data_IF_611155726071
#
_entry.id   IF_611155726071
#
_cell.length_a   1.000
_cell.length_b   1.000
_cell.length_c   1.000
_cell.angle_alpha   90.00
_cell.angle_beta   90.00
_cell.angle_gamma   90.00
#
_symmetry.space_group_name_H-M   'P 1'
#
loop_
_entity.id
_entity.type
_entity.pdbx_description
1 polymer ?
#
# COMPACT_ATOMS: atom_id res chain seq x y z
N UNK A 1 64.17 18.16 8.44
CA UNK A 1 63.09 18.44 9.40
C UNK A 1 61.73 17.95 8.67
N UNK A 2 61.38 16.24 9.48
CA UNK A 2 60.44 15.36 8.48
C UNK A 2 59.07 15.74 9.32
N UNK A 3 57.89 16.07 9.07
CA UNK A 3 56.88 16.00 9.44
C UNK A 3 56.09 15.00 10.21
N UNK A 4 55.79 14.43 10.90
CA UNK A 4 55.24 13.31 11.41
C UNK A 4 53.80 13.45 10.89
N UNK A 5 52.61 12.39 9.66
CA UNK A 5 51.57 13.05 10.22
C UNK A 5 50.73 12.48 11.36
N UNK A 6 49.65 13.48 12.22
CA UNK A 6 49.12 13.19 13.56
C UNK A 6 47.57 12.60 12.54
N UNK A 7 48.19 10.82 12.76
CA UNK A 7 46.74 9.53 12.24
C UNK A 7 46.14 9.60 13.71
N UNK A 8 45.72 10.87 14.52
CA UNK A 8 44.81 10.89 15.29
C UNK A 8 43.29 10.99 15.06
N UNK A 9 42.65 10.20 14.04
CA UNK A 9 41.11 10.19 13.90
C UNK A 9 40.53 9.56 15.57
N UNK A 10 39.61 10.73 15.65
CA UNK A 10 39.08 10.31 17.35
C UNK A 10 38.35 8.70 17.21
N UNK A 11 38.68 7.73 17.58
CA UNK A 11 38.07 6.92 17.65
C UNK A 11 37.30 7.14 18.44
N UNK A 12 35.65 6.69 17.78
CA UNK A 12 34.50 6.92 18.20
C UNK A 12 34.65 6.22 19.56
N UNK A 13 34.35 6.88 20.80
CA UNK A 13 34.56 6.64 22.45
C UNK A 13 33.54 5.36 22.51
N UNK A 14 33.88 4.83 23.34
CA UNK A 14 33.33 3.37 23.16
C UNK A 14 31.96 3.10 23.90
N UNK A 15 31.43 4.17 24.54
CA UNK A 15 30.29 4.68 24.93
C UNK A 15 28.78 4.96 23.99
N UNK A 16 29.66 5.09 22.97
CA UNK A 16 28.66 5.59 21.87
C UNK A 16 28.36 4.54 20.88
N UNK A 17 29.29 3.86 20.93
CA UNK A 17 29.21 2.45 20.20
C UNK A 17 28.33 1.38 20.72
N UNK A 18 28.45 1.88 22.28
CA UNK A 18 27.26 0.63 23.35
C UNK A 18 26.13 1.41 23.13
N UNK A 19 26.01 2.39 23.07
CA UNK A 19 24.70 3.32 23.02
C UNK A 19 24.22 3.15 21.32
N UNK A 20 24.63 3.12 19.99
CA UNK A 20 24.69 2.43 18.84
C UNK A 20 23.77 1.25 19.07
N UNK A 21 24.84 0.13 19.55
CA UNK A 21 24.23 -1.30 19.43
C UNK A 21 23.15 -1.52 20.60
N UNK A 22 22.75 -0.08 21.49
CA UNK A 22 21.22 -0.65 22.69
C UNK A 22 20.04 -0.13 21.86
N UNK A 23 20.27 1.03 20.88
CA UNK A 23 19.44 1.54 20.20
C UNK A 23 18.62 0.83 19.02
N UNK A 24 19.96 -0.25 18.26
CA UNK A 24 19.62 -0.95 17.11
C UNK A 24 19.08 -2.19 17.58
N UNK A 25 19.70 -3.03 18.83
CA UNK A 25 18.79 -4.04 19.60
C UNK A 25 17.05 -3.39 19.79
N UNK A 26 16.53 -1.79 20.20
CA UNK A 26 15.61 -1.54 20.60
C UNK A 26 15.15 -1.50 19.23
N UNK A 27 15.64 -1.45 18.15
CA UNK A 27 14.74 -0.70 17.19
C UNK A 27 14.01 -2.10 16.56
N UNK A 28 15.15 -3.24 16.57
CA UNK A 28 15.03 -4.95 16.40
C UNK A 28 13.86 -5.24 17.33
N UNK A 29 13.83 -5.24 18.81
CA UNK A 29 12.45 -5.19 19.17
C UNK A 29 11.55 -4.94 18.99
N UNK A 30 11.24 -3.54 18.72
CA UNK A 30 10.22 -2.91 18.02
C UNK A 30 9.66 -3.05 16.72
N UNK A 31 10.37 -3.38 15.79
CA UNK A 31 10.01 -3.99 14.33
C UNK A 31 9.38 -5.70 14.69
N UNK A 32 9.58 -6.46 15.31
CA UNK A 32 9.22 -7.61 16.09
C UNK A 32 8.31 -7.59 16.28
N UNK A 33 7.84 -7.09 17.16
CA UNK A 33 6.44 -6.44 18.16
C UNK A 33 5.36 -6.19 17.12
N UNK A 34 5.75 -5.37 16.27
CA UNK A 34 4.94 -4.39 15.11
C UNK A 34 4.68 -5.87 13.81
N UNK A 35 5.57 -6.62 13.61
CA UNK A 35 5.35 -7.81 12.89
C UNK A 35 4.09 -8.64 13.99
N UNK A 36 4.37 -8.85 15.06
CA UNK A 36 3.66 -9.99 15.50
C UNK A 36 1.95 -9.52 16.03
N UNK A 37 1.91 -7.96 15.96
CA UNK A 37 0.57 -7.08 16.26
C UNK A 37 0.12 -8.13 15.50
N UNK A 38 0.57 -7.03 13.73
CA UNK A 38 0.05 -7.18 12.59
C UNK A 38 -0.38 -8.70 12.02
N UNK A 39 0.09 -10.10 12.12
CA UNK A 39 -0.37 -11.20 11.97
C UNK A 39 -1.38 -11.47 12.71
N UNK A 40 -1.46 -11.33 14.31
CA UNK A 40 -2.42 -11.20 15.52
C UNK A 40 -3.71 -10.52 14.40
N UNK A 41 -3.48 -9.18 14.25
CA UNK A 41 -4.52 -8.35 13.32
C UNK A 41 -5.36 -9.60 12.43
N UNK A 42 -4.12 -10.02 11.40
CA UNK A 42 -4.80 -10.35 10.44
C UNK A 42 -5.84 -12.12 10.54
N UNK A 43 -5.55 -12.55 12.10
CA UNK A 43 -5.57 -13.41 12.09
C UNK A 43 -6.93 -13.26 12.56
N UNK A 44 -7.38 -12.29 13.57
CA UNK A 44 -8.76 -11.59 14.08
C UNK A 44 -9.55 -10.95 12.75
N UNK A 45 -9.20 -10.62 12.62
CA UNK A 45 -10.10 -9.96 11.05
C UNK A 45 -10.41 -11.10 10.26
N UNK A 46 -9.15 -12.34 10.12
CA UNK A 46 -10.11 -13.53 8.77
C UNK A 46 -10.85 -14.40 10.15
N UNK A 47 -10.65 -14.72 11.08
CA UNK A 47 -11.86 -15.27 12.32
C UNK A 47 -13.11 -14.84 12.32
N UNK A 48 -13.20 -13.41 12.29
CA UNK A 48 -14.48 -12.71 12.57
C UNK A 48 -14.88 -12.86 11.08
N UNK A 49 -14.40 -13.06 10.13
CA UNK A 49 -14.98 -13.02 8.69
C UNK A 49 -15.75 -13.79 8.34
N UNK A 50 -15.35 -15.41 9.03
CA UNK A 50 -15.45 -16.60 9.25
C UNK A 50 -16.62 -17.27 9.93
N UNK A 51 -16.84 -16.33 11.25
CA UNK A 51 -17.89 -16.93 12.34
C UNK A 51 -19.21 -15.69 11.62
N UNK A 52 -19.24 -14.99 10.42
CA UNK A 52 -20.01 -14.07 9.92
C UNK A 52 -20.31 -15.15 8.57
N UNK A 53 -19.66 -16.06 8.65
CA UNK A 53 -19.81 -16.61 6.66
C UNK A 53 -19.43 -16.07 5.33
N UNK A 54 -18.35 -15.09 5.92
CA UNK A 54 -17.81 -14.09 4.97
C UNK A 54 -16.72 -14.75 4.27
N UNK A 55 -16.36 -14.97 3.18
CA UNK A 55 -15.51 -15.49 2.55
C UNK A 55 -14.86 -14.18 1.56
N UNK A 56 -13.79 -13.60 1.67
CA UNK A 56 -13.00 -12.54 1.40
C UNK A 56 -12.60 -12.78 0.24
N UNK A 57 -12.41 -11.74 -0.79
CA UNK A 57 -11.79 -12.31 -2.73
C UNK A 57 -9.99 -12.44 -1.56
N UNK A 58 -9.89 -11.57 -0.89
CA UNK A 58 -8.27 -11.58 -0.53
C UNK A 58 -8.44 -11.63 0.96
N UNK A 59 -7.85 -12.56 1.73
CA UNK A 59 -7.73 -12.59 2.97
C UNK A 59 -7.09 -11.35 3.63
N UNK A 60 -6.96 -10.85 4.84
CA UNK A 60 -6.63 -10.32 5.65
C UNK A 60 -4.55 -11.10 5.79
N UNK A 61 -4.09 -10.41 5.39
CA UNK A 61 -2.19 -11.00 5.51
C UNK A 61 -0.78 -9.79 6.28
N UNK A 62 0.09 -10.04 6.21
CA UNK A 62 0.97 -9.08 6.56
C UNK A 62 1.94 -9.63 5.00
N UNK A 63 2.49 -8.51 4.51
CA UNK A 63 3.18 -8.67 2.99
C UNK A 63 4.85 -9.01 3.61
N UNK A 64 5.69 -9.02 2.58
CA UNK A 64 7.03 -9.02 2.65
C UNK A 64 7.25 -7.92 4.08
N UNK A 65 7.12 -6.55 3.63
CA UNK A 65 7.06 -5.44 4.08
C UNK A 65 6.82 -5.45 5.78
N UNK A 66 6.54 -6.46 6.71
CA UNK A 66 5.74 -7.02 7.39
C UNK A 66 4.34 -5.93 7.97
N UNK A 67 3.93 -5.32 6.89
CA UNK A 67 2.80 -4.31 6.98
C UNK A 67 1.47 -5.49 6.56
N UNK A 68 0.42 -5.00 7.44
CA UNK A 68 -0.87 -5.45 7.58
C UNK A 68 -1.20 -5.01 6.01
N UNK A 69 -1.64 -6.18 5.33
CA UNK A 69 -3.05 -5.83 4.17
C UNK A 69 -4.48 -6.15 4.68
N UNK A 70 -5.12 -5.50 4.71
CA UNK A 70 -6.50 -5.56 4.89
C UNK A 70 -7.31 -6.71 4.00
N UNK A 71 -8.47 -7.27 4.57
CA UNK A 71 -9.29 -8.45 4.28
C UNK A 71 -9.60 -7.80 2.97
N UNK A 72 -10.08 -7.65 1.29
CA UNK A 72 -10.58 -7.63 0.34
C UNK A 72 -12.12 -8.03 0.23
N UNK A 73 -13.60 -7.19 0.50
CA UNK A 73 -14.44 -8.07 0.77
C UNK A 73 -15.29 -7.92 -0.61
N UNK A 74 -14.91 -7.01 -1.41
CA UNK A 74 -15.85 -6.62 -3.02
C UNK A 74 -14.77 -6.20 -4.14
N UNK A 75 -15.07 -6.45 -5.71
CA UNK A 75 -14.15 -6.19 -6.59
C UNK A 75 -14.72 -4.57 -6.55
N UNK A 76 -13.89 -3.94 -7.24
CA UNK A 76 -13.73 -2.36 -7.60
C UNK A 76 -15.14 -2.82 -8.79
N UNK A 77 -16.05 -1.52 -8.44
CA UNK A 77 -16.92 -2.24 -9.36
C UNK A 77 -16.69 -1.15 -10.98
N UNK A 78 -16.56 -1.59 -11.79
CA UNK A 78 -16.54 -0.90 -13.24
C UNK A 78 -17.53 0.13 -13.62
N UNK A 79 -18.38 0.65 -12.49
CA UNK A 79 -19.48 1.73 -13.22
C UNK A 79 -18.31 3.04 -13.42
N UNK A 80 -18.92 3.86 -14.80
CA UNK A 80 -18.56 4.31 -14.77
C UNK A 80 -18.68 5.40 -13.25
N UNK A 81 -17.66 5.96 -12.92
CA UNK A 81 -17.31 7.12 -11.25
C UNK A 81 -17.25 5.94 -10.35
N UNK A 82 -17.02 4.78 -10.34
CA UNK A 82 -17.01 4.09 -8.73
C UNK A 82 -15.69 3.48 -8.37
N UNK A 83 -14.41 3.50 -8.93
CA UNK A 83 -13.55 2.42 -8.61
C UNK A 83 -13.15 2.31 -7.23
N UNK A 84 -14.21 1.67 -6.11
CA UNK A 84 -13.57 1.73 -4.97
C UNK A 84 -14.46 0.28 -4.57
N UNK A 85 -13.29 -0.22 -3.16
CA UNK A 85 -13.52 -1.65 -2.97
C UNK A 85 -13.96 -1.40 -1.09
N UNK A 86 -14.42 -2.48 -0.73
CA UNK A 86 -14.80 -2.84 0.99
C UNK A 86 -13.59 -3.63 1.40
N UNK A 87 -13.22 -3.19 2.11
CA UNK A 87 -11.60 -3.59 3.24
C UNK A 87 -12.49 -4.01 4.22
N UNK A 88 -11.30 -4.86 5.09
CA UNK A 88 -11.60 -5.28 6.80
C UNK A 88 -10.58 -4.86 7.12
N UNK A 89 -10.96 -4.06 8.26
CA UNK A 89 -9.41 -3.51 9.46
C UNK A 89 -9.57 -3.99 10.59
N UNK A 90 -8.87 -3.90 11.18
CA UNK A 90 -9.09 -3.97 13.01
C UNK A 90 -8.90 -2.98 13.07
N UNK A 91 -10.21 -2.29 13.96
CA UNK A 91 -10.03 -1.17 15.07
C UNK A 91 -9.51 -1.46 16.51
N UNK A 92 -7.92 -0.76 16.50
CA UNK A 92 -7.60 -0.89 18.16
C UNK A 92 -8.25 -0.16 18.91
N UNK A 93 -9.28 0.88 18.68
CA UNK A 93 -9.88 1.03 19.48
C UNK A 93 -11.32 0.36 20.32
N UNK A 94 -11.90 0.28 19.10
CA UNK A 94 -13.07 -0.61 19.21
C UNK A 94 -12.86 -1.79 19.92
N UNK A 95 -11.84 -2.45 19.58
CA UNK A 95 -11.39 -4.18 19.50
C UNK A 95 -12.16 -5.16 18.71
N UNK A 96 -12.68 -4.79 17.67
CA UNK A 96 -13.26 -5.46 16.61
C UNK A 96 -12.94 -4.99 15.33
N UNK A 97 -13.46 -5.88 14.07
CA UNK A 97 -13.17 -5.27 12.46
C UNK A 97 -13.84 -3.88 11.99
N UNK A 98 -13.62 -3.64 11.58
CA UNK A 98 -14.09 -1.99 11.05
C UNK A 98 -14.15 -2.13 8.96
N UNK A 99 -15.10 -2.08 8.86
CA UNK A 99 -14.78 -1.26 7.42
C UNK A 99 -14.57 -0.43 6.75
N UNK A 100 -13.60 -0.14 5.87
CA UNK A 100 -13.17 0.87 5.18
C UNK A 100 -13.53 0.93 3.68
N UNK A 101 -13.86 2.02 3.25
CA UNK A 101 -13.61 2.14 1.40
C UNK A 101 -12.58 2.56 1.20
N UNK A 102 -12.07 1.93 0.72
CA UNK A 102 -10.63 2.14 -0.21
C UNK A 102 -10.59 2.53 -1.95
N UNK A 103 -9.90 2.99 -2.35
CA UNK A 103 -9.16 3.05 -4.00
C UNK A 103 -8.63 1.51 -3.78
N UNK A 104 -9.05 1.12 -4.87
CA UNK A 104 -8.55 -0.45 -5.13
C UNK A 104 -6.86 -0.18 -5.72
N UNK A 105 -6.55 1.19 -6.08
CA UNK A 105 -5.18 1.19 -6.22
C UNK A 105 -4.37 1.40 -5.00
N UNK A 106 -4.66 1.84 -3.79
CA UNK A 106 -4.33 2.39 -2.73
C UNK A 106 -4.26 0.76 -1.87
N UNK A 107 -2.80 0.98 -1.08
CA UNK A 107 -2.97 0.49 -0.37
C UNK A 107 -3.72 0.49 1.47
N UNK A 108 -3.97 2.01 1.44
CA UNK A 108 -4.24 2.35 2.69
C UNK A 108 -5.61 2.32 2.44
N UNK A 109 -6.87 2.19 3.13
CA UNK A 109 -7.92 2.75 3.35
C UNK A 109 -8.02 4.39 2.70
N UNK A 110 -8.25 4.92 1.68
CA UNK A 110 -8.46 6.31 1.55
C UNK A 110 -9.50 7.23 1.90
N UNK A 111 -10.61 6.51 1.89
CA UNK A 111 -11.64 7.09 2.55
C UNK A 111 -11.85 7.12 3.67
N UNK A 112 -11.25 6.06 4.75
CA UNK A 112 -11.13 5.73 5.98
C UNK A 112 -12.42 4.99 6.34
N UNK A 113 -12.62 4.80 7.68
CA UNK A 113 -13.60 4.15 8.40
C UNK A 113 -14.86 4.47 7.92
N UNK A 114 -15.92 3.78 7.45
CA UNK A 114 -17.62 3.45 7.11
C UNK A 114 -18.46 2.95 8.19
N UNK A 115 -17.54 1.94 8.34
CA UNK A 115 -18.24 1.51 9.89
C UNK A 115 -18.13 0.10 10.65
N UNK A 116 -18.57 -0.51 12.21
CA UNK A 116 -18.24 -1.64 12.34
C UNK A 116 -18.84 -3.19 11.79
N UNK A 117 -18.34 -3.84 11.49
CA UNK A 117 -18.73 -5.24 11.27
C UNK A 117 -19.14 -6.25 11.98
N UNK A 118 -20.56 -5.69 11.91
CA UNK A 118 -21.19 -6.69 13.31
C UNK A 118 -22.28 -8.24 12.41
N UNK A 119 -22.36 -7.35 11.18
CA UNK A 119 -23.02 -8.72 10.33
C UNK A 119 -22.69 -8.43 8.83
N UNK A 120 -23.31 -9.88 8.05
CA UNK A 120 -23.25 -9.54 6.76
C UNK A 120 -23.91 -8.61 5.72
N UNK A 121 -24.82 -7.78 6.04
CA UNK A 121 -25.59 -6.76 6.13
C UNK A 121 -24.75 -5.47 6.00
N UNK A 122 -23.77 -5.66 6.65
CA UNK A 122 -22.94 -4.23 6.77
C UNK A 122 -21.93 -4.19 5.87
N UNK A 123 -21.47 -5.20 5.10
CA UNK A 123 -20.76 -5.24 3.82
C UNK A 123 -21.31 -4.86 3.04
N UNK A 124 -22.77 -4.74 2.54
CA UNK A 124 -23.39 -4.24 1.26
C UNK A 124 -23.96 -2.83 1.99
N UNK A 125 -23.86 -2.51 3.12
CA UNK A 125 -24.00 -1.24 3.59
C UNK A 125 -22.62 -0.19 3.52
N UNK A 126 -21.82 -0.60 3.75
CA UNK A 126 -20.97 0.13 3.78
C UNK A 126 -20.08 0.06 2.30
N UNK A 127 -21.07 -0.31 1.00
CA UNK A 127 -20.46 -0.10 -0.06
C UNK A 127 -21.18 1.11 -0.44
N UNK A 128 -22.74 1.00 0.17
CA UNK A 128 -23.06 1.93 -0.30
C UNK A 128 -22.93 3.71 0.30
N UNK A 129 -22.74 3.34 1.30
CA UNK A 129 -22.10 4.33 2.17
C UNK A 129 -20.96 5.15 1.74
N UNK A 130 -20.13 4.66 0.94
CA UNK A 130 -18.96 5.23 0.39
C UNK A 130 -19.79 6.85 -0.18
N UNK A 131 -18.78 8.12 -0.01
CA UNK A 131 -19.73 9.08 -0.44
C UNK A 131 -19.26 9.01 -2.47
N UNK A 132 -20.26 9.91 -2.73
CA UNK A 132 -19.85 9.58 -4.15
C UNK A 132 -19.51 11.30 -4.62
N UNK A 133 -17.82 11.23 -3.83
CA UNK A 133 -17.13 11.99 -4.02
C UNK A 133 -17.07 11.91 -5.66
N UNK A 134 -16.57 13.08 -6.51
CA UNK A 134 -15.84 12.94 -7.62
C UNK A 134 -14.70 12.45 -7.81
N UNK A 135 -14.74 11.16 -8.37
CA UNK A 135 -13.54 10.63 -9.12
C UNK A 135 -12.37 11.27 -8.53
N UNK A 136 -11.57 10.72 -7.52
CA UNK A 136 -10.17 11.56 -7.42
C UNK A 136 -9.46 11.75 -8.58
N UNK A 137 -8.73 12.65 -9.32
CA UNK A 137 -8.31 12.91 -10.41
C UNK A 137 -7.41 11.47 -10.33
N UNK A 138 -7.07 11.03 -11.62
CA UNK A 138 -6.55 10.04 -11.83
C UNK A 138 -4.88 10.49 -11.92
N UNK A 139 -4.29 10.26 -10.90
CA UNK A 139 -2.55 10.90 -11.62
C UNK A 139 -1.98 9.38 -12.60
N UNK A 140 -2.16 9.76 -14.03
CA UNK A 140 -2.00 9.42 -14.99
C UNK A 140 -0.29 9.23 -15.07
N UNK A 141 0.40 9.96 -14.34
CA UNK A 141 1.84 10.41 -14.23
C UNK A 141 2.09 9.20 -13.04
N UNK A 142 1.01 8.94 -11.97
CA UNK A 142 1.99 7.56 -11.18
C UNK A 142 1.42 6.62 -11.41
N UNK A 143 0.23 6.48 -12.08
CA UNK A 143 0.09 5.25 -12.94
C UNK A 143 0.99 5.15 -14.29
N UNK A 144 1.38 5.87 -14.79
CA UNK A 144 2.38 5.59 -15.96
C UNK A 144 4.12 4.63 -14.95
N UNK A 145 4.35 5.70 -14.13
CA UNK A 145 5.32 5.14 -13.12
C UNK A 145 4.82 3.43 -12.38
N UNK A 146 4.03 3.45 -11.77
CA UNK A 146 3.94 2.13 -11.77
C UNK A 146 3.90 0.91 -12.47
N UNK A 147 2.86 1.18 -13.57
CA UNK A 147 3.11 0.29 -15.27
C UNK A 147 4.53 -0.24 -15.79
N UNK A 148 5.25 1.09 -15.39
CA UNK A 148 6.61 1.06 -16.12
C UNK A 148 7.57 0.13 -15.24
N UNK A 149 7.14 0.37 -13.51
CA UNK A 149 7.99 -0.58 -12.61
C UNK A 149 7.67 -1.28 -12.52
N UNK A 150 6.12 -2.18 -12.86
CA UNK A 150 5.61 -3.63 -12.79
C UNK A 150 6.42 -4.37 -13.66
N UNK A 151 6.75 -3.78 -15.07
CA UNK A 151 7.28 -4.64 -16.10
C UNK A 151 9.16 -4.84 -15.57
N UNK A 152 9.26 -5.17 -14.56
CA UNK A 152 10.56 -5.01 -14.08
C UNK A 152 11.67 -5.86 -15.01
N UNK A 153 11.86 -5.09 -15.84
CA UNK A 153 12.82 -5.48 -17.35
C UNK A 153 14.41 -6.57 -16.46
N UNK A 154 15.08 -5.63 -15.37
CA UNK A 154 16.40 -6.47 -14.09
C UNK A 154 15.86 -7.89 -14.36
N UNK A 155 14.45 -8.20 -14.54
CA UNK A 155 14.15 -10.29 -13.97
C UNK A 155 13.94 -10.57 -15.46
N UNK A 156 14.05 -10.33 -16.45
CA UNK A 156 13.88 -10.89 -17.94
C UNK A 156 15.31 -10.96 -18.44
N UNK A 157 15.71 -11.82 -17.93
CA UNK A 157 17.57 -12.30 -18.52
C UNK A 157 17.44 -12.95 -19.59
N UNK A 158 16.55 -12.30 -20.77
CA UNK A 158 16.88 -12.20 -22.22
C UNK A 158 16.05 -11.00 -23.07
N UNK A 159 17.72 -10.72 -23.93
CA UNK A 159 17.46 -9.24 -24.73
C UNK A 159 16.35 -9.15 -25.43
N UNK A 160 15.39 -10.16 -26.19
CA UNK A 160 14.36 -10.22 -26.53
C UNK A 160 13.05 -9.40 -25.73
N UNK A 161 13.10 -10.07 -25.07
CA UNK A 161 11.59 -10.06 -23.66
C UNK A 161 12.49 -8.01 -23.18
N UNK A 162 13.61 -8.00 -23.08
CA UNK A 162 13.97 -6.56 -22.76
C UNK A 162 13.42 -5.23 -23.65
N UNK A 163 13.71 -5.78 -24.44
CA UNK A 163 13.53 -5.37 -25.81
C UNK A 163 11.74 -5.00 -26.38
N UNK A 164 11.15 -5.64 -25.81
CA UNK A 164 9.72 -6.05 -26.09
C UNK A 164 9.35 -5.31 -25.04
N UNK A 165 9.57 -5.44 -23.55
CA UNK A 165 9.41 -4.49 -22.43
C UNK A 165 9.70 -3.13 -22.56
N UNK A 166 10.81 -2.73 -22.95
CA UNK A 166 11.02 -1.48 -23.22
C UNK A 166 10.43 -0.90 -24.43
N UNK A 167 10.38 -1.37 -25.61
CA UNK A 167 8.87 -1.17 -26.22
C UNK A 167 7.78 -1.09 -25.33
N UNK A 168 6.90 -1.33 -24.77
CA UNK A 168 5.45 -1.38 -23.76
C UNK A 168 5.92 -0.26 -23.36
N UNK A 169 6.97 0.02 -22.09
CA UNK A 169 7.10 0.91 -21.72
C UNK A 169 6.90 2.51 -22.27
N UNK A 170 7.79 2.52 -23.65
CA UNK A 170 7.39 3.58 -24.45
C UNK A 170 5.97 4.08 -24.86
N UNK A 171 5.22 2.99 -25.05
CA UNK A 171 3.74 2.59 -25.57
C UNK A 171 3.05 3.32 -24.70
N UNK A 172 3.17 2.66 -23.44
CA UNK A 172 2.70 2.97 -22.44
C UNK A 172 2.48 4.42 -21.84
N UNK A 173 4.13 5.56 -21.91
CA UNK A 173 4.21 6.44 -21.87
C UNK A 173 3.67 7.32 -22.35
N UNK A 174 3.82 6.93 -23.62
CA UNK A 174 2.85 7.66 -24.19
C UNK A 174 1.65 8.02 -24.67
N UNK A 175 0.92 6.84 -24.53
CA UNK A 175 -0.32 7.01 -24.26
C UNK A 175 -1.19 7.21 -23.11
N UNK A 176 -0.16 7.14 -21.96
CA UNK A 176 -0.64 8.47 -20.76
C UNK A 176 -0.22 9.78 -20.53
N UNK A 177 1.09 9.94 -21.76
CA UNK A 177 1.29 11.57 -22.27
C UNK A 177 0.00 12.40 -22.98
N UNK A 178 -0.53 11.47 -23.67
CA UNK A 178 -1.79 11.85 -24.35
C UNK A 178 -3.05 11.80 -23.83
N UNK A 179 -2.97 11.02 -22.53
CA UNK A 179 -4.39 11.30 -21.68
C UNK A 179 -4.10 12.20 -20.58
N UNK A 180 -3.23 12.30 -20.54
CA UNK A 180 -2.60 13.61 -19.28
C UNK A 180 -2.99 15.17 -20.27
N UNK A 181 -2.51 15.41 -21.75
CA UNK A 181 -2.68 16.14 -22.56
C UNK A 181 -4.14 16.55 -22.64
N UNK A 182 -5.41 15.56 -23.32
CA UNK A 182 -6.51 15.09 -22.91
C UNK A 182 -6.90 15.72 -21.74
N UNK A 183 -6.98 15.31 -20.85
CA UNK A 183 -7.36 15.43 -19.56
C UNK A 183 -7.29 17.09 -19.24
N UNK A 184 -6.45 18.12 -19.08
CA UNK A 184 -5.71 19.18 -19.28
C UNK A 184 -6.54 20.10 -20.39
N UNK A 185 -6.50 19.71 -21.69
CA UNK A 185 -7.52 20.17 -22.63
C UNK A 185 -9.11 20.44 -22.13
N UNK A 186 -9.47 19.42 -22.08
CA UNK A 186 -10.76 19.16 -21.28
C UNK A 186 -11.53 20.20 -20.24
N UNK A 187 -10.45 20.67 -19.51
CA UNK A 187 -10.77 21.92 -18.31
C UNK A 187 -11.48 23.01 -18.74
N UNK A 188 -12.89 23.54 -18.45
CA UNK A 188 -13.32 24.17 -18.23
C UNK A 188 -12.49 25.57 -18.13
N UNK A 189 -11.83 26.53 -18.52
CA UNK A 189 -11.30 27.75 -17.79
C UNK A 189 -12.69 28.21 -17.04
N UNK A 190 -12.14 28.38 -15.24
CA UNK A 190 -12.66 29.03 -14.54
C UNK A 190 -12.75 30.73 -14.89
#
# INVERSE_FOLDING_TARGET
MTATPDTSQPTAHAWLAAAEAAHQEQQNDTAAQGLERARRHADLINARLADLGITPIEAARVDDRGHLRQARLTQPEYEPHTYYEVRAAWSENDKQVELHTADWEDNSPTFGRVRLLNSLADVAAARRETPTLPTPRRNYHQEAIRAIDSLNVDHLNNPGAEAVATAIHGATAALLHLADTIAREQEPVR
#
